data_IF_686901666958
#
_entry.id   IF_686901666958
#
_cell.length_a   1.000
_cell.length_b   1.000
_cell.length_c   1.000
_cell.angle_alpha   90.00
_cell.angle_beta   90.00
_cell.angle_gamma   90.00
#
_symmetry.space_group_name_H-M   'P 1'
#
loop_
_entity.id
_entity.type
_entity.pdbx_description
1 polymer ?
#
# COMPACT_ATOMS: atom_id res chain seq x y z
N UNK A 1 -50.15 -28.63 17.03
CA UNK A 1 -49.83 -27.32 16.95
C UNK A 1 -48.48 -27.19 16.40
N UNK A 2 -48.27 -25.99 15.66
CA UNK A 2 -47.17 -25.52 15.61
C UNK A 2 -45.97 -25.50 16.27
N UNK A 3 -44.83 -25.84 16.43
CA UNK A 3 -43.64 -25.44 17.34
C UNK A 3 -43.67 -23.84 17.80
N UNK A 4 -43.81 -23.26 18.45
CA UNK A 4 -43.58 -21.61 18.78
C UNK A 4 -42.38 -21.61 18.47
N UNK A 5 -42.14 -20.84 17.39
CA UNK A 5 -40.50 -20.34 17.00
C UNK A 5 -40.25 -19.32 18.44
N UNK A 6 -39.54 -19.44 19.22
CA UNK A 6 -38.94 -18.81 20.42
C UNK A 6 -38.08 -17.39 20.01
N UNK A 7 -39.08 -16.38 20.12
CA UNK A 7 -38.30 -14.71 19.69
C UNK A 7 -36.98 -14.82 19.88
N UNK A 8 -36.08 -14.60 18.86
CA UNK A 8 -34.77 -14.90 19.02
C UNK A 8 -33.97 -13.49 18.94
N UNK A 9 -32.49 -12.92 19.51
CA UNK A 9 -31.68 -12.16 18.50
C UNK A 9 -30.67 -12.64 18.60
N UNK A 10 -29.97 -11.48 17.70
CA UNK A 10 -28.45 -11.63 17.49
C UNK A 10 -27.37 -11.07 18.09
N UNK A 11 -26.82 -11.09 18.59
CA UNK A 11 -25.53 -9.97 18.79
C UNK A 11 -23.92 -10.30 18.52
N UNK A 12 -23.74 -9.49 17.79
CA UNK A 12 -22.12 -9.20 17.57
C UNK A 12 -21.06 -8.31 18.29
N UNK A 13 -19.88 -8.99 18.12
CA UNK A 13 -19.02 -8.57 18.74
C UNK A 13 -17.43 -8.35 17.73
N UNK A 14 -16.93 -7.35 17.16
CA UNK A 14 -15.88 -6.60 16.22
C UNK A 14 -14.81 -6.97 17.42
N UNK A 15 -13.32 -7.91 16.84
CA UNK A 15 -12.25 -8.24 17.88
C UNK A 15 -12.54 -8.15 19.84
N UNK A 16 -12.50 -7.20 20.58
CA UNK A 16 -12.36 -7.23 21.92
C UNK A 16 -13.41 -5.86 21.83
N UNK A 17 -13.90 -5.49 21.38
CA UNK A 17 -15.03 -4.07 21.16
C UNK A 17 -16.57 -4.78 22.12
N UNK A 18 -17.47 -3.97 22.43
CA UNK A 18 -19.05 -3.96 22.86
C UNK A 18 -19.07 -5.02 21.74
N UNK A 19 -20.01 -5.39 22.55
CA UNK A 19 -21.45 -6.71 21.77
C UNK A 19 -22.62 -5.84 21.72
N UNK A 20 -22.98 -5.70 20.55
CA UNK A 20 -23.92 -4.62 19.80
C UNK A 20 -24.93 -5.72 19.52
N UNK A 21 -26.26 -5.35 19.57
CA UNK A 21 -27.56 -6.62 18.90
C UNK A 21 -27.65 -6.11 17.70
N UNK A 22 -28.39 -6.72 16.91
CA UNK A 22 -28.79 -6.66 15.51
C UNK A 22 -30.07 -5.61 15.51
N UNK A 23 -30.35 -4.79 14.64
CA UNK A 23 -31.51 -4.45 14.42
C UNK A 23 -32.55 -5.38 14.24
N UNK A 24 -34.05 -5.48 14.86
CA UNK A 24 -34.92 -6.18 14.55
C UNK A 24 -35.87 -6.56 13.00
N UNK A 25 -35.63 -5.23 12.64
CA UNK A 25 -35.37 -4.76 10.73
C UNK A 25 -34.85 -6.25 10.04
N UNK A 26 -34.07 -6.27 10.37
CA UNK A 26 -32.46 -7.49 9.73
C UNK A 26 -33.47 -8.86 9.74
N UNK A 27 -34.12 -9.32 10.75
CA UNK A 27 -34.40 -10.44 11.12
C UNK A 27 -35.94 -10.87 10.74
N UNK A 28 -35.92 -11.71 9.33
CA UNK A 28 -37.56 -12.69 9.28
C UNK A 28 -37.64 -13.86 9.93
N UNK A 29 -37.96 -13.71 10.89
CA UNK A 29 -38.39 -14.67 11.70
C UNK A 29 -39.10 -15.94 11.28
N UNK A 30 -39.83 -15.51 9.87
CA UNK A 30 -40.57 -16.41 9.13
C UNK A 30 -39.92 -17.59 8.33
N UNK A 31 -38.55 -16.73 7.88
CA UNK A 31 -37.40 -17.97 7.10
C UNK A 31 -36.92 -18.54 8.00
N UNK A 32 -36.33 -19.74 7.10
CA UNK A 32 -35.33 -21.03 7.86
C UNK A 32 -33.85 -20.09 7.43
N UNK A 33 -33.97 -18.74 6.88
CA UNK A 33 -32.64 -18.43 6.83
C UNK A 33 -32.31 -16.87 7.22
N UNK A 34 -31.36 -15.88 7.62
CA UNK A 34 -31.12 -14.41 7.41
C UNK A 34 -30.13 -14.39 6.89
N UNK A 35 -30.02 -13.27 5.83
CA UNK A 35 -28.69 -12.86 5.50
C UNK A 35 -28.66 -11.50 6.17
N UNK A 36 -27.46 -10.92 6.95
CA UNK A 36 -27.60 -9.79 8.13
C UNK A 36 -26.64 -9.53 7.29
N UNK A 37 -26.84 -8.36 6.79
CA UNK A 37 -25.49 -6.76 6.49
C UNK A 37 -25.21 -6.08 7.47
N UNK A 38 -23.83 -6.23 7.97
CA UNK A 38 -23.43 -5.53 9.12
C UNK A 38 -22.61 -3.75 8.12
N UNK A 39 -22.76 -3.63 7.16
CA UNK A 39 -22.23 -2.65 6.34
C UNK A 39 -20.43 -2.70 6.27
N UNK A 40 -20.07 -1.37 6.12
CA UNK A 40 -18.52 -1.30 5.75
C UNK A 40 -17.94 -1.69 7.33
N UNK A 41 -16.95 -2.56 7.63
CA UNK A 41 -16.08 -2.67 8.56
C UNK A 41 -15.50 -1.76 9.69
N UNK A 42 -15.06 -1.10 8.82
CA UNK A 42 -14.51 0.38 9.33
C UNK A 42 -15.41 1.26 9.79
N UNK A 43 -16.82 1.02 10.21
CA UNK A 43 -17.80 1.62 10.66
C UNK A 43 -18.22 0.54 11.85
N UNK A 44 -17.56 -0.04 12.19
CA UNK A 44 -18.15 -0.95 13.40
C UNK A 44 -17.48 -0.45 14.36
N UNK A 45 -18.01 -0.54 15.67
CA UNK A 45 -17.00 -0.11 16.97
C UNK A 45 -16.60 -1.40 17.14
N UNK A 46 -14.80 -1.81 17.27
CA UNK A 46 -13.92 -1.98 18.01
C UNK A 46 -13.36 -2.99 16.44
N UNK A 47 -13.61 -2.10 15.37
CA UNK A 47 -12.55 -2.47 14.21
C UNK A 47 -10.99 -1.72 14.19
N UNK A 48 -10.32 -3.05 14.25
CA UNK A 48 -8.71 -2.54 14.35
C UNK A 48 -8.49 -1.65 13.01
N UNK A 49 -8.81 -0.58 13.22
CA UNK A 49 -8.57 0.16 11.82
C UNK A 49 -6.91 0.89 12.04
N UNK A 50 -6.04 0.76 13.35
CA UNK A 50 -5.13 0.92 12.98
C UNK A 50 -3.55 -0.04 13.28
N UNK A 51 -4.26 -1.19 12.93
CA UNK A 51 -3.47 -2.82 13.15
C UNK A 51 -3.36 -3.36 12.00
N UNK A 52 -2.33 -2.98 11.03
CA UNK A 52 -1.78 -3.22 9.50
C UNK A 52 -0.54 -3.85 10.37
N UNK A 53 -0.47 -5.51 9.43
CA UNK A 53 0.48 -5.98 9.28
C UNK A 53 0.92 -5.92 7.90
N UNK A 54 2.52 -5.98 7.79
CA UNK A 54 2.98 -6.27 6.42
C UNK A 54 3.59 -7.37 6.23
N UNK A 55 3.26 -8.13 4.97
CA UNK A 55 4.14 -9.74 4.58
C UNK A 55 5.76 -9.67 4.06
N UNK A 56 5.70 -8.29 3.89
CA UNK A 56 7.22 -8.09 3.40
C UNK A 56 8.09 -6.59 2.91
N UNK A 57 8.91 -5.87 3.00
CA UNK A 57 9.50 -4.92 2.87
C UNK A 57 10.48 -4.94 1.57
N UNK A 58 9.98 -4.56 0.92
CA UNK A 58 10.41 -4.51 -0.62
C UNK A 58 11.09 -3.81 -1.48
N UNK A 59 12.56 -4.23 -1.52
CA UNK A 59 13.56 -3.61 -2.61
C UNK A 59 13.59 -3.79 -3.74
N UNK A 60 13.86 -2.85 -4.71
CA UNK A 60 13.74 -3.00 -6.24
C UNK A 60 15.00 -3.88 -5.97
N UNK A 61 14.85 -5.04 -7.40
CA UNK A 61 16.25 -6.08 -7.89
C UNK A 61 16.60 -4.60 -9.05
N UNK A 62 17.93 -4.42 -8.42
CA UNK A 62 18.60 -3.93 -10.05
C UNK A 62 18.99 -5.17 -10.68
N UNK A 63 18.55 -5.15 -11.80
CA UNK A 63 18.89 -5.35 -13.18
C UNK A 63 19.74 -4.98 -13.85
N UNK A 64 21.22 -4.90 -13.88
CA UNK A 64 22.20 -4.01 -14.32
C UNK A 64 22.37 -4.83 -16.01
N UNK A 65 21.95 -5.61 -16.58
CA UNK A 65 22.12 -6.68 -17.75
C UNK A 65 21.06 -5.90 -18.70
N UNK A 66 20.12 -5.40 -18.47
CA UNK A 66 19.35 -4.96 -19.83
C UNK A 66 18.51 -4.10 -18.75
N UNK A 67 18.26 -2.82 -20.33
CA UNK A 67 17.08 -1.47 -20.25
C UNK A 67 16.03 -2.02 -20.56
N UNK A 68 15.65 -3.30 -20.71
CA UNK A 68 14.43 -3.89 -21.58
C UNK A 68 13.60 -4.27 -20.54
N UNK A 69 13.76 -4.23 -18.79
CA UNK A 69 12.81 -4.19 -18.67
C UNK A 69 12.49 -3.08 -17.88
N UNK A 70 11.91 -1.98 -18.98
CA UNK A 70 11.58 -0.60 -18.87
C UNK A 70 10.73 -0.02 -17.51
N UNK A 71 10.25 -1.40 -16.72
CA UNK A 71 9.25 -0.70 -15.50
C UNK A 71 9.51 -2.44 -14.44
N UNK A 72 9.74 -2.17 -13.09
CA UNK A 72 9.58 -3.09 -12.05
C UNK A 72 8.39 -2.58 -10.93
N UNK A 73 8.09 -3.63 -11.01
CA UNK A 73 7.02 -3.67 -9.47
C UNK A 73 7.75 -3.62 -8.09
N UNK A 74 7.46 -2.72 -7.43
CA UNK A 74 7.92 -2.86 -5.92
C UNK A 74 6.67 -2.97 -5.20
N UNK A 75 6.22 -4.07 -4.27
CA UNK A 75 4.86 -3.76 -3.64
C UNK A 75 5.04 -4.63 -2.27
N UNK A 76 4.19 -4.15 -1.39
CA UNK A 76 3.97 -4.65 -0.07
C UNK A 76 2.45 -5.50 -0.04
N UNK A 77 2.45 -6.29 0.58
CA UNK A 77 1.07 -6.35 0.86
C UNK A 77 0.93 -6.16 2.38
N UNK A 78 -0.15 -5.22 2.56
CA UNK A 78 -0.66 -5.21 4.10
C UNK A 78 -1.91 -5.60 3.98
N UNK A 79 -2.07 -6.24 5.56
CA UNK A 79 -3.24 -6.84 6.12
C UNK A 79 -3.85 -6.47 6.80
N UNK A 80 -5.10 -6.24 7.65
CA UNK A 80 -5.92 -5.82 8.83
C UNK A 80 -6.85 -7.04 8.97
N UNK A 81 -6.06 -7.78 10.55
CA UNK A 81 -7.39 -8.80 10.70
C UNK A 81 -8.29 -8.33 11.70
N UNK A 82 -9.39 -8.74 11.41
CA UNK A 82 -10.39 -8.98 12.44
C UNK A 82 -11.19 -9.86 12.76
N UNK A 83 -11.75 -10.22 13.92
CA UNK A 83 -12.28 -11.55 14.36
C UNK A 83 -13.70 -11.02 14.38
N UNK A 84 -15.02 -11.25 14.05
CA UNK A 84 -16.22 -11.20 14.01
C UNK A 84 -16.51 -12.33 15.50
N UNK A 85 -17.20 -11.83 16.40
CA UNK A 85 -17.74 -12.93 16.77
C UNK A 85 -19.61 -13.01 16.93
N UNK A 86 -20.38 -13.65 16.70
CA UNK A 86 -21.33 -13.92 16.58
C UNK A 86 -22.47 -14.79 17.36
N UNK A 87 -23.07 -14.34 18.25
CA UNK A 87 -24.23 -14.99 18.76
C UNK A 87 -25.78 -14.97 18.84
N UNK A 88 -26.53 -16.07 18.80
CA UNK A 88 -27.59 -16.60 18.61
C UNK A 88 -28.55 -16.72 19.85
N UNK A 89 -29.10 -16.17 20.38
CA UNK A 89 -29.87 -16.44 22.20
C UNK A 89 -30.97 -16.16 21.59
N UNK A 90 -32.13 -16.79 23.00
CA UNK A 90 -33.36 -15.92 23.12
C UNK A 90 -33.81 -14.38 23.59
N UNK A 91 -34.42 -13.57 23.35
CA UNK A 91 -34.85 -12.25 23.81
C UNK A 91 -34.90 -12.20 25.27
N UNK A 92 -34.88 -13.34 26.32
CA UNK A 92 -34.47 -13.57 27.66
C UNK A 92 -34.40 -15.06 28.05
N UNK A 93 -33.54 -14.75 29.13
CA UNK A 93 -32.95 -16.30 29.75
C UNK A 93 -34.22 -16.98 30.25
N UNK A 94 -34.20 -18.62 30.57
CA UNK A 94 -34.61 -18.81 31.27
C UNK A 94 -35.52 -18.78 32.47
N UNK A 95 -34.81 -17.29 33.18
CA UNK A 95 -35.45 -17.12 34.44
C UNK A 95 -36.38 -15.70 34.29
N UNK A 96 -35.82 -15.25 32.78
CA UNK A 96 -37.20 -14.02 32.04
C UNK A 96 -36.17 -12.81 32.25
N UNK A 97 -34.94 -12.94 32.36
CA UNK A 97 -34.07 -11.65 32.54
C UNK A 97 -33.71 -11.40 31.24
N UNK A 98 -34.30 -10.35 30.43
CA UNK A 98 -33.50 -10.12 28.90
C UNK A 98 -32.49 -9.54 29.14
N UNK A 99 -31.83 -10.60 27.81
CA UNK A 99 -30.50 -10.76 27.42
C UNK A 99 -30.48 -9.26 26.40
N UNK A 100 -29.35 -8.50 26.55
CA UNK A 100 -28.75 -7.20 26.20
C UNK A 100 -27.57 -7.36 25.84
N UNK A 101 -27.50 -6.03 25.12
CA UNK A 101 -25.52 -5.83 24.45
C UNK A 101 -25.08 -6.02 25.84
N UNK A 102 -25.73 -5.42 27.00
CA UNK A 102 -24.74 -4.99 28.08
C UNK A 102 -24.40 -6.19 29.07
N UNK A 103 -24.93 -7.04 28.91
CA UNK A 103 -25.24 -8.24 29.68
C UNK A 103 -24.99 -9.30 29.13
N UNK A 104 -25.09 -9.50 27.66
CA UNK A 104 -24.82 -10.66 26.90
C UNK A 104 -23.48 -11.50 28.01
N UNK A 105 -22.42 -10.54 27.64
CA UNK A 105 -20.88 -11.11 28.40
C UNK A 105 -21.48 -11.98 28.97
N UNK A 106 -21.70 -11.79 29.94
CA UNK A 106 -22.17 -12.81 31.43
C UNK A 106 -22.62 -13.78 31.29
N UNK A 107 -23.46 -13.80 29.75
CA UNK A 107 -24.18 -15.48 29.50
C UNK A 107 -24.16 -16.10 28.19
N UNK A 108 -22.72 -15.63 27.71
CA UNK A 108 -22.04 -16.52 26.48
C UNK A 108 -21.68 -18.00 26.94
N UNK A 109 -21.64 -18.75 28.06
CA UNK A 109 -21.48 -19.73 28.11
C UNK A 109 -22.46 -21.34 28.04
N UNK A 110 -23.72 -20.05 28.22
CA UNK A 110 -24.68 -20.71 27.90
C UNK A 110 -25.29 -21.13 26.31
N UNK A 111 -24.55 -20.44 25.27
CA UNK A 111 -24.06 -20.49 24.07
C UNK A 111 -23.36 -20.30 23.58
N UNK A 112 -23.96 -21.02 22.21
CA UNK A 112 -22.44 -21.17 20.82
C UNK A 112 -22.24 -19.67 20.40
N UNK A 113 -20.86 -19.72 20.58
CA UNK A 113 -20.74 -18.29 20.14
C UNK A 113 -19.61 -18.61 18.40
N UNK A 114 -19.96 -18.22 17.63
CA UNK A 114 -19.32 -18.33 16.16
C UNK A 114 -18.39 -17.38 15.64
N UNK A 115 -17.33 -17.69 15.86
CA UNK A 115 -16.25 -16.86 15.21
C UNK A 115 -15.57 -16.76 13.59
N UNK A 116 -15.53 -15.80 13.57
CA UNK A 116 -15.22 -15.40 12.00
C UNK A 116 -13.94 -14.42 12.07
N UNK A 117 -13.02 -15.12 11.25
CA UNK A 117 -11.91 -14.40 10.92
C UNK A 117 -11.71 -13.58 9.75
N UNK A 118 -11.54 -12.42 9.67
CA UNK A 118 -11.97 -11.26 8.16
C UNK A 118 -10.87 -10.74 8.53
N UNK A 119 -10.35 -11.13 7.15
CA UNK A 119 -9.10 -10.24 6.39
C UNK A 119 -8.98 -9.25 5.37
N UNK A 120 -8.88 -8.37 5.94
CA UNK A 120 -8.94 -7.31 4.56
C UNK A 120 -7.67 -7.27 4.23
N UNK A 121 -7.48 -6.86 2.47
CA UNK A 121 -5.96 -7.08 2.35
C UNK A 121 -5.92 -6.11 0.91
N UNK A 122 -4.24 -5.30 1.16
CA UNK A 122 -4.67 -4.40 0.82
C UNK A 122 -3.37 -4.13 -0.19
N UNK A 123 -2.48 -3.18 -1.32
CA UNK A 123 -1.22 -2.84 -2.00
C UNK A 123 -0.59 -1.94 -1.35
N UNK A 124 0.43 -1.81 -1.06
CA UNK A 124 1.32 -0.69 -1.16
C UNK A 124 2.47 -0.99 -2.40
N UNK A 125 2.28 0.20 -3.23
CA UNK A 125 3.37 -0.58 -4.50
C UNK A 125 3.69 1.11 -5.51
N UNK A 126 5.25 0.54 -5.50
CA UNK A 126 5.33 1.67 -6.72
C UNK A 126 5.71 0.85 -8.26
N UNK A 127 5.59 1.58 -9.21
CA UNK A 127 5.99 0.95 -10.20
C UNK A 127 6.87 1.91 -10.77
N UNK A 128 8.30 1.31 -10.92
CA UNK A 128 9.41 2.09 -11.19
C UNK A 128 10.63 1.19 -12.45
N UNK A 129 10.97 2.79 -12.82
CA UNK A 129 11.66 2.38 -13.99
C UNK A 129 13.01 1.46 -13.53
N UNK A 130 13.08 0.34 -13.94
CA UNK A 130 14.77 -0.14 -13.70
C UNK A 130 16.18 0.48 -13.60
N UNK A 131 16.09 1.10 -15.03
CA UNK A 131 17.52 2.12 -15.34
C UNK A 131 16.55 3.09 -16.27
N UNK A 132 17.14 4.45 -15.90
CA UNK A 132 17.15 5.47 -16.47
C UNK A 132 17.53 5.43 -18.05
N UNK A 133 17.18 5.62 -19.16
CA UNK A 133 17.41 5.66 -20.32
C UNK A 133 17.65 6.94 -20.77
N UNK A 134 18.70 7.27 -21.07
CA UNK A 134 19.41 8.29 -21.10
C UNK A 134 19.31 8.46 -22.76
N UNK A 135 18.64 9.70 -23.52
CA UNK A 135 18.89 9.79 -24.59
C UNK A 135 19.20 11.39 -25.14
N UNK A 136 20.21 11.18 -26.68
CA UNK A 136 20.23 12.55 -26.73
C UNK A 136 19.21 13.08 -27.96
N UNK A 137 18.75 14.18 -27.68
CA UNK A 137 17.75 14.81 -28.69
C UNK A 137 18.75 15.37 -29.85
N UNK A 138 18.61 15.07 -30.98
CA UNK A 138 18.71 15.25 -32.34
C UNK A 138 19.31 16.50 -32.20
N UNK A 139 20.68 17.15 -32.67
CA UNK A 139 21.11 18.61 -32.83
C UNK A 139 21.15 19.03 -30.90
N UNK A 140 20.93 18.14 -30.07
CA UNK A 140 20.99 18.33 -28.53
C UNK A 140 22.38 17.85 -28.27
N UNK A 141 23.66 18.16 -27.23
CA UNK A 141 24.26 17.31 -26.81
C UNK A 141 24.01 16.99 -25.26
N UNK A 142 22.96 17.65 -24.73
CA UNK A 142 22.11 17.08 -23.42
C UNK A 142 21.58 15.97 -23.52
N UNK A 143 21.93 14.95 -22.89
CA UNK A 143 21.65 13.32 -22.89
C UNK A 143 19.96 13.87 -21.89
N UNK A 144 18.72 13.04 -22.00
CA UNK A 144 17.70 13.09 -21.33
C UNK A 144 17.07 12.10 -21.09
N UNK A 145 16.21 11.61 -19.97
CA UNK A 145 15.39 10.28 -19.62
C UNK A 145 14.40 11.00 -18.83
N UNK A 146 12.90 10.67 -19.39
CA UNK A 146 11.86 11.32 -18.33
C UNK A 146 10.96 10.14 -18.16
N UNK A 147 11.28 9.42 -17.13
CA UNK A 147 10.39 8.36 -17.25
C UNK A 147 9.35 8.62 -15.68
N UNK A 148 8.08 8.15 -15.71
CA UNK A 148 7.17 8.01 -14.80
C UNK A 148 7.16 7.32 -13.71
N UNK A 149 6.88 7.33 -12.19
CA UNK A 149 6.28 6.63 -11.52
C UNK A 149 5.42 6.26 -10.81
N UNK A 150 4.75 5.38 -10.51
CA UNK A 150 3.31 5.51 -10.30
C UNK A 150 3.19 4.49 -8.91
N UNK A 151 2.67 5.65 -8.12
CA UNK A 151 2.07 4.59 -6.56
C UNK A 151 1.03 4.38 -6.45
N UNK A 152 0.62 3.03 -5.86
CA UNK A 152 -0.46 2.72 -5.10
C UNK A 152 -0.39 2.44 -3.80
N UNK A 153 -1.49 3.42 -2.64
CA UNK A 153 -1.83 3.02 -1.15
C UNK A 153 -3.02 2.55 -0.95
N UNK A 154 -3.30 1.42 -0.98
CA UNK A 154 -4.84 0.52 -0.81
C UNK A 154 -5.20 1.13 0.70
N UNK A 155 -4.17 1.33 1.63
CA UNK A 155 -4.02 1.24 2.76
C UNK A 155 -4.28 2.97 3.15
N UNK A 156 -4.28 4.06 2.51
CA UNK A 156 -4.03 5.16 2.94
C UNK A 156 -2.65 5.40 4.08
N UNK A 157 -1.70 4.85 4.06
CA UNK A 157 -0.78 5.41 5.50
C UNK A 157 0.08 5.91 4.63
N UNK A 158 1.09 6.43 5.21
CA UNK A 158 2.06 7.44 5.12
C UNK A 158 3.26 6.87 4.20
N UNK A 159 3.41 6.95 2.91
CA UNK A 159 4.24 6.72 2.33
C UNK A 159 5.26 7.44 1.82
N UNK A 160 6.36 7.13 1.72
CA UNK A 160 7.82 7.56 1.11
C UNK A 160 8.51 6.89 0.33
N UNK A 161 9.08 7.19 -0.70
CA UNK A 161 9.82 6.78 -2.06
C UNK A 161 11.21 7.08 -1.93
N UNK A 162 12.57 6.48 -1.76
CA UNK A 162 13.93 6.42 -2.07
C UNK A 162 14.27 6.14 -3.64
N UNK A 163 15.44 6.97 -3.78
CA UNK A 163 16.18 6.80 -4.72
C UNK A 163 17.67 6.86 -4.51
N UNK A 164 18.46 5.26 -4.79
CA UNK A 164 19.77 5.42 -5.05
C UNK A 164 20.18 5.17 -6.40
N UNK A 165 21.53 5.23 -6.34
CA UNK A 165 22.28 4.55 -7.87
C UNK A 165 22.80 3.43 -7.63
N UNK A 166 22.34 2.50 -8.44
CA UNK A 166 23.24 0.85 -8.63
C UNK A 166 24.46 1.09 -9.00
N UNK A 167 25.13 0.25 -9.17
CA UNK A 167 26.53 0.25 -9.71
C UNK A 167 26.76 0.85 -11.12
N UNK A 168 27.19 1.72 -11.13
CA UNK A 168 27.54 2.81 -12.79
C UNK A 168 28.29 2.31 -13.06
N UNK A 169 29.42 1.43 -13.25
CA UNK A 169 30.95 0.62 -13.60
C UNK A 169 30.36 -0.40 -14.51
N UNK A 170 28.81 -0.99 -14.27
CA UNK A 170 28.69 -2.21 -14.29
C UNK A 170 28.30 -2.40 -16.49
N UNK A 171 28.78 -3.17 -17.31
CA UNK A 171 28.17 -2.96 -18.80
C UNK A 171 26.93 -3.63 -18.88
N UNK A 172 25.97 -2.91 -19.47
CA UNK A 172 24.64 -3.22 -19.36
C UNK A 172 24.47 -4.10 -20.88
N UNK A 173 23.74 -5.26 -20.96
CA UNK A 173 23.94 -6.58 -21.66
C UNK A 173 23.28 -5.72 -23.85
N UNK A 174 22.87 -4.92 -23.54
CA UNK A 174 21.81 -4.07 -24.69
C UNK A 174 23.23 -3.58 -25.46
N UNK A 175 24.33 -2.99 -25.11
CA UNK A 175 25.47 -2.23 -25.67
C UNK A 175 25.49 -0.25 -25.29
N UNK A 176 24.92 -0.58 -24.60
CA UNK A 176 24.84 0.93 -23.81
C UNK A 176 25.72 1.20 -23.06
N UNK A 177 26.55 2.34 -23.14
CA UNK A 177 27.71 2.59 -21.95
C UNK A 177 27.27 3.02 -20.63
N UNK A 178 28.37 2.33 -19.75
CA UNK A 178 28.27 2.67 -18.61
C UNK A 178 28.41 4.23 -18.68
N UNK A 179 27.71 4.83 -17.88
CA UNK A 179 28.23 6.19 -16.66
C UNK A 179 29.11 5.66 -15.74
N UNK A 180 30.64 6.34 -15.68
CA UNK A 180 31.28 6.43 -14.95
C UNK A 180 31.08 7.01 -13.40
N UNK A 181 30.66 7.77 -13.43
CA UNK A 181 30.41 8.66 -12.34
C UNK A 181 29.06 9.56 -11.97
N UNK A 182 28.49 9.69 -11.14
CA UNK A 182 27.22 10.25 -10.71
C UNK A 182 27.47 11.64 -10.12
N UNK A 183 28.55 12.49 -10.32
CA UNK A 183 28.88 13.64 -10.38
C UNK A 183 28.13 14.50 -11.41
N UNK A 184 27.57 14.24 -12.32
CA UNK A 184 26.69 15.24 -13.45
C UNK A 184 25.76 14.56 -13.93
N UNK A 185 25.16 14.21 -12.95
CA UNK A 185 23.38 13.58 -12.93
C UNK A 185 22.62 14.53 -12.21
N UNK A 186 22.06 15.11 -12.76
CA UNK A 186 20.69 16.15 -12.28
C UNK A 186 19.35 15.72 -12.67
N UNK A 187 18.59 15.36 -11.74
CA UNK A 187 17.44 15.10 -12.25
C UNK A 187 15.86 16.17 -12.05
N UNK A 188 14.81 16.44 -12.07
CA UNK A 188 13.51 16.95 -11.39
C UNK A 188 12.50 16.19 -11.38
N UNK A 189 12.29 16.29 -10.30
CA UNK A 189 10.82 15.23 -9.90
C UNK A 189 9.71 16.23 -9.71
N UNK A 190 8.50 15.78 -10.40
CA UNK A 190 7.65 16.58 -10.50
C UNK A 190 6.49 15.46 -9.53
N UNK A 191 5.91 16.31 -8.41
CA UNK A 191 4.69 15.85 -7.39
C UNK A 191 3.49 16.48 -7.22
N UNK A 192 2.87 16.17 -7.69
CA UNK A 192 1.58 17.19 -8.41
C UNK A 192 1.95 18.57 -8.66
N UNK A 193 1.78 19.72 -8.13
CA UNK A 193 2.33 20.77 -8.96
C UNK A 193 3.82 21.74 -8.16
N UNK A 194 4.29 21.02 -7.58
CA UNK A 194 5.61 20.93 -7.04
C UNK A 194 6.82 20.47 -7.71
N UNK A 195 7.63 21.16 -8.05
CA UNK A 195 9.14 20.64 -8.62
C UNK A 195 10.23 20.48 -7.84
N UNK A 196 11.20 19.46 -7.24
CA UNK A 196 12.48 19.71 -6.65
C UNK A 196 13.43 19.08 -7.58
N UNK A 197 14.40 19.97 -7.54
CA UNK A 197 15.73 19.61 -8.33
C UNK A 197 16.74 19.30 -7.26
N UNK A 198 17.38 17.77 -7.41
CA UNK A 198 18.47 16.96 -6.93
C UNK A 198 19.11 17.00 -8.30
N UNK A 199 21.05 16.86 -7.36
CA UNK A 199 22.03 15.92 -7.80
C UNK A 199 21.72 14.93 -7.40
N UNK A 200 22.25 13.73 -8.69
CA UNK A 200 21.75 12.23 -7.91
C UNK A 200 23.84 11.99 -7.30
N UNK A 201 23.53 12.00 -5.77
CA UNK A 201 24.85 10.86 -5.36
C UNK A 201 24.37 9.69 -4.96
N UNK A 202 25.73 9.20 -4.38
CA UNK A 202 25.98 7.65 -4.15
C UNK A 202 24.81 7.71 -2.92
N UNK A 203 24.39 8.31 -1.95
CA UNK A 203 23.50 8.02 -1.21
C UNK A 203 22.23 7.86 -1.82
N UNK A 204 21.16 7.19 -0.82
CA UNK A 204 20.01 7.32 -1.00
C UNK A 204 19.01 8.32 -0.69
N UNK A 205 18.31 9.15 -1.72
CA UNK A 205 17.83 10.77 -1.22
C UNK A 205 16.10 9.80 -1.05
N UNK A 206 15.52 11.03 -0.50
CA UNK A 206 14.39 10.73 -0.14
C UNK A 206 13.51 11.96 -1.20
N UNK A 207 12.69 11.18 -2.28
CA UNK A 207 12.17 11.74 -3.37
C UNK A 207 9.96 12.27 -2.86
N UNK A 208 10.10 11.03 -2.78
CA UNK A 208 8.45 11.44 -1.72
C UNK A 208 8.67 11.37 -0.44
N UNK A 209 8.52 12.33 0.67
CA UNK A 209 9.13 12.40 2.02
C UNK A 209 7.47 11.75 2.25
N UNK A 210 7.55 11.62 3.32
CA UNK A 210 6.13 10.35 3.95
C UNK A 210 4.72 11.58 3.87
N UNK A 211 4.01 11.61 3.34
CA UNK A 211 3.01 12.24 2.99
C UNK A 211 1.74 11.79 4.03
N UNK A 212 1.41 13.26 4.43
CA UNK A 212 -0.13 13.63 5.06
C UNK A 212 -0.47 14.92 4.72
N UNK A 213 -2.10 14.29 4.52
CA UNK A 213 -2.77 13.39 4.12
C UNK A 213 -2.22 12.60 3.22
N UNK A 214 -2.29 10.88 3.37
CA UNK A 214 -1.90 10.18 2.61
C UNK A 214 -3.40 9.99 1.33
N UNK A 215 -2.62 10.01 0.31
CA UNK A 215 -3.60 9.34 -1.33
C UNK A 215 -3.67 8.24 -0.94
N UNK A 216 -4.36 7.96 -1.86
CA UNK A 216 -4.64 6.48 -2.58
C UNK A 216 -3.54 6.22 -3.81
N UNK A 217 -3.41 6.69 -4.61
CA UNK A 217 -2.52 7.14 -5.59
C UNK A 217 -1.52 8.59 -6.08
N UNK A 218 -0.31 8.60 -6.69
CA UNK A 218 0.46 9.35 -6.68
C UNK A 218 1.27 9.46 -7.98
N UNK A 219 1.02 9.67 -9.03
CA UNK A 219 2.23 9.70 -10.23
C UNK A 219 3.18 10.68 -9.90
N UNK A 220 4.57 9.87 -9.82
CA UNK A 220 5.64 10.89 -9.82
C UNK A 220 6.41 11.16 -11.58
N UNK A 221 6.31 12.76 -12.04
CA UNK A 221 7.30 12.96 -13.47
C UNK A 221 8.52 12.91 -12.85
N UNK A 222 9.66 12.33 -13.56
CA UNK A 222 11.19 12.66 -13.63
C UNK A 222 11.36 13.19 -14.71
N UNK A 223 12.47 13.91 -14.64
CA UNK A 223 13.27 14.49 -15.74
C UNK A 223 14.81 14.27 -15.32
N UNK A 224 15.36 13.75 -15.98
CA UNK A 224 16.78 13.52 -15.89
C UNK A 224 17.65 14.06 -16.62
N UNK A 225 18.69 15.00 -16.70
CA UNK A 225 19.72 15.27 -17.36
C UNK A 225 20.71 15.07 -17.34
N UNK A 226 21.86 15.00 -18.13
CA UNK A 226 23.46 15.13 -17.96
C UNK A 226 23.83 16.47 -19.01
N UNK A 227 24.15 17.55 -17.99
CA UNK A 227 24.97 18.36 -19.19
C UNK A 227 25.95 18.21 -19.55
N UNK A 228 26.31 17.86 -21.23
CA UNK A 228 27.27 17.92 -21.70
C UNK A 228 28.63 18.92 -21.69
N UNK A 229 28.91 20.11 -21.55
CA UNK A 229 29.71 21.06 -20.97
C UNK A 229 30.49 20.42 -20.02
N UNK A 230 30.00 19.19 -18.99
CA UNK A 230 30.61 18.96 -17.58
C UNK A 230 30.96 17.74 -18.36
N UNK A 231 30.91 17.03 -19.52
CA UNK A 231 31.34 15.48 -19.75
C UNK A 231 32.37 14.97 -19.94
N UNK A 232 33.33 13.94 -19.09
CA UNK A 232 34.41 13.24 -19.23
C UNK A 232 34.11 13.12 -20.62
N UNK A 233 35.91 13.05 -21.23
CA UNK A 233 35.81 12.43 -22.31
C UNK A 233 35.45 11.60 -23.27
N UNK A 234 34.86 10.75 -22.29
CA UNK A 234 34.35 9.18 -22.52
C UNK A 234 32.99 9.58 -23.01
N UNK A 235 32.22 10.71 -22.99
CA UNK A 235 30.73 10.08 -23.53
C UNK A 235 30.21 10.59 -24.90
N UNK A 236 30.15 9.91 -25.35
CA UNK A 236 29.96 10.01 -27.36
C UNK A 236 28.60 10.57 -27.35
N UNK A 237 28.52 11.36 -28.26
CA UNK A 237 27.42 12.07 -28.86
C UNK A 237 26.45 10.77 -29.62
N UNK A 238 25.34 10.95 -29.50
CA UNK A 238 24.67 10.06 -29.97
C UNK A 238 24.39 8.58 -30.08
N UNK A 239 24.93 8.32 -28.37
CA UNK A 239 24.90 6.89 -27.50
C UNK A 239 23.80 7.52 -27.17
N UNK A 240 23.61 6.01 -26.28
CA UNK A 240 22.25 5.64 -25.85
C UNK A 240 23.51 5.70 -24.43
N UNK A 241 22.96 5.53 -23.12
CA UNK A 241 23.28 5.96 -21.73
C UNK A 241 22.42 4.91 -20.67
N UNK A 242 22.77 4.24 -19.79
CA UNK A 242 21.86 3.49 -18.88
C UNK A 242 21.90 3.92 -17.37
N UNK A 243 21.15 4.29 -16.24
CA UNK A 243 21.91 4.26 -15.40
C UNK A 243 21.28 3.40 -14.17
N UNK A 244 21.46 2.72 -13.79
CA UNK A 244 20.73 1.59 -12.73
C UNK A 244 20.48 2.16 -11.29
N UNK A 245 19.31 2.07 -11.36
CA UNK A 245 18.35 2.81 -10.13
C UNK A 245 18.18 1.80 -9.52
N UNK A 246 18.60 2.16 -7.72
CA UNK A 246 18.28 1.34 -6.62
C UNK A 246 17.35 2.04 -5.53
N UNK A 247 15.78 1.64 -5.58
CA UNK A 247 14.41 2.26 -5.87
C UNK A 247 13.98 1.23 -4.21
N UNK A 248 13.58 2.13 -2.89
CA UNK A 248 12.94 1.30 -1.86
C UNK A 248 11.59 2.48 -1.37
N UNK A 249 10.50 1.80 -1.45
CA UNK A 249 9.74 1.88 -0.83
C UNK A 249 9.09 1.98 0.61
N UNK A 250 9.25 2.72 1.34
CA UNK A 250 9.23 3.26 3.05
C UNK A 250 7.51 3.45 3.17
N UNK A 251 7.22 2.60 4.18
CA UNK A 251 5.85 2.91 4.38
C UNK A 251 5.61 2.97 6.34
N UNK A 252 4.74 3.43 7.47
CA UNK A 252 4.55 3.74 8.40
C UNK A 252 3.52 2.97 8.56
N UNK A 253 3.46 1.97 9.27
CA UNK A 253 2.05 1.31 9.42
C UNK A 253 1.33 1.88 11.15
N UNK A 254 1.90 3.06 11.04
CA UNK A 254 1.27 3.81 12.13
C UNK A 254 0.40 5.60 11.25
N UNK A 255 -0.73 5.52 11.57
CA UNK A 255 -1.67 6.35 11.21
C UNK A 255 -0.86 7.13 12.11
N UNK A 256 -0.33 8.60 11.86
CA UNK A 256 -0.34 9.61 12.83
C UNK A 256 -1.99 10.26 12.45
N UNK A 257 -2.97 10.20 13.25
CA UNK A 257 -4.06 11.13 13.35
C UNK A 257 -3.47 12.92 13.88
#
# INVERSE_FOLDING_TARGET
MAPKKTAYQVFYQLNDGDWTKFTSSDIDETQTSNTLDLGTLLKLTGANSDQLTATKVVKGVTDPTSLSATSQTISATLARENTLKVVVTPTATTAGTALTSANIADHLSDYSVTTVAVSEDGTEAAEIPTAFDLTTSAGSTILTARPTVNLTNDWQVPLSLTLGIGDLSSTLADGVLPLTTSDLLHYTVTVGDDTLSHQLDATTMTILPNTSPPTTSTSLSFKMTVDPTDYPAQVQVGKQYGIPMDWQLNYDLKMTQ
#
